data_IF_874014088594
#
_entry.id   IF_874014088594
#
_cell.length_a   1.000
_cell.length_b   1.000
_cell.length_c   1.000
_cell.angle_alpha   90.00
_cell.angle_beta   90.00
_cell.angle_gamma   90.00
#
_symmetry.space_group_name_H-M   'P 1'
#
loop_
_entity.id
_entity.type
_entity.pdbx_description
1 polymer ?
#
# COMPACT_ATOMS: atom_id res chain seq x y z
N UNK A 1 0.11 -2.70 -11.64
CA UNK A 1 -1.05 -2.69 -12.27
C UNK A 1 -2.10 -2.14 -11.69
N UNK A 2 -2.92 -0.61 -12.02
CA UNK A 2 -3.70 0.08 -11.20
C UNK A 2 -4.95 -1.19 -10.51
N UNK A 3 -5.59 -1.65 -9.89
CA UNK A 3 -6.38 -1.99 -8.95
C UNK A 3 -6.89 -1.37 -7.60
N UNK A 4 -8.28 -2.17 -7.16
CA UNK A 4 -9.04 -2.19 -5.87
C UNK A 4 -8.58 -3.08 -4.92
N UNK A 5 -8.25 -3.18 -3.63
CA UNK A 5 -8.05 -4.44 -3.16
C UNK A 5 -8.82 -5.16 -2.57
N UNK A 6 -8.78 -6.24 -2.65
CA UNK A 6 -10.02 -7.26 -2.15
C UNK A 6 -10.30 -7.69 -0.87
N UNK A 7 -11.78 -7.46 0.25
CA UNK A 7 -11.51 -7.49 1.56
C UNK A 7 -10.91 -8.81 1.51
N UNK A 8 -10.35 -9.05 3.19
CA UNK A 8 -9.99 -9.85 3.63
C UNK A 8 -11.03 -10.16 4.60
N UNK A 9 -11.68 -12.00 4.75
CA UNK A 9 -12.94 -12.27 5.66
C UNK A 9 -11.79 -13.26 6.90
N UNK A 10 -12.36 -12.63 7.98
CA UNK A 10 -11.62 -13.58 9.27
C UNK A 10 -12.54 -13.80 10.29
N UNK A 11 -12.92 -14.67 10.90
CA UNK A 11 -13.74 -14.97 11.83
C UNK A 11 -15.09 -14.03 12.60
N UNK A 12 -15.51 -13.46 10.86
CA UNK A 12 -17.04 -12.66 11.10
C UNK A 12 -16.63 -11.41 10.98
N UNK A 13 -15.38 -11.20 10.57
CA UNK A 13 -14.22 -9.84 10.53
C UNK A 13 -14.16 -9.16 8.94
N UNK A 14 -13.96 -8.24 8.82
CA UNK A 14 -14.05 -8.00 6.76
C UNK A 14 -12.90 -6.90 7.38
N UNK A 15 -11.65 -6.65 5.99
CA UNK A 15 -10.96 -5.78 6.50
C UNK A 15 -11.89 -4.81 5.58
N UNK A 16 -11.39 -3.33 5.60
CA UNK A 16 -11.87 -2.20 4.70
C UNK A 16 -10.49 -1.42 4.02
N UNK A 17 -9.54 -1.50 4.62
CA UNK A 17 -8.36 -0.49 4.78
C UNK A 17 -7.39 -1.18 4.41
N UNK A 18 -6.51 -1.10 3.56
CA UNK A 18 -4.74 -1.02 3.81
C UNK A 18 -3.78 -0.23 4.38
N UNK A 19 -3.25 -0.92 4.69
CA UNK A 19 -1.84 -0.21 5.73
C UNK A 19 -0.44 -0.96 5.20
N UNK A 20 0.23 0.24 4.84
CA UNK A 20 1.60 0.35 4.20
C UNK A 20 2.57 0.78 4.93
N UNK A 21 3.38 -0.28 5.22
CA UNK A 21 4.41 0.80 6.34
C UNK A 21 5.74 0.30 5.23
N UNK A 22 6.49 1.53 5.00
CA UNK A 22 7.69 1.37 4.28
C UNK A 22 9.19 1.48 5.35
N UNK A 23 9.46 0.07 5.03
CA UNK A 23 10.47 -0.05 5.65
C UNK A 23 12.28 0.54 5.42
N UNK A 24 12.21 1.05 4.44
CA UNK A 24 13.55 1.71 3.92
C UNK A 24 12.68 2.49 2.40
N UNK A 25 14.27 3.62 2.01
CA UNK A 25 14.06 4.67 1.17
C UNK A 25 14.84 5.12 0.05
N UNK A 26 15.99 3.70 0.31
CA UNK A 26 16.97 3.75 -0.33
C UNK A 26 17.14 3.19 -1.69
N UNK A 27 16.10 3.83 -2.70
CA UNK A 27 15.90 2.87 -3.25
C UNK A 27 15.14 4.22 -4.58
N UNK A 28 15.48 3.54 -6.22
CA UNK A 28 15.02 4.91 -7.28
C UNK A 28 13.20 4.24 -7.75
N UNK A 29 12.63 4.92 -8.19
CA UNK A 29 10.75 4.51 -8.52
C UNK A 29 10.43 4.07 -7.00
N UNK A 30 9.12 3.34 -7.78
CA UNK A 30 8.51 2.44 -6.64
C UNK A 30 7.52 3.19 -5.49
N UNK A 31 6.85 4.32 -6.33
CA UNK A 31 5.71 4.84 -5.81
C UNK A 31 4.65 4.35 -5.58
N UNK A 32 3.66 4.53 -4.81
CA UNK A 32 2.14 4.16 -4.34
C UNK A 32 1.52 5.24 -5.74
N UNK A 33 1.18 4.70 -6.37
CA UNK A 33 0.35 5.66 -7.82
C UNK A 33 -1.19 5.51 -7.35
N UNK A 34 -2.06 6.66 -6.93
CA UNK A 34 -3.41 6.66 -6.88
C UNK A 34 -3.90 7.43 -8.72
N UNK A 35 -4.89 7.61 -8.44
CA UNK A 35 -5.27 7.98 -10.20
C UNK A 35 -5.00 9.45 -10.30
N UNK A 36 -4.72 10.31 -9.29
CA UNK A 36 -4.41 12.00 -9.14
C UNK A 36 -3.70 12.32 -8.49
N UNK A 37 -3.27 11.50 -7.72
CA UNK A 37 -1.69 11.58 -7.05
C UNK A 37 -0.71 10.81 -6.90
N UNK A 38 0.32 10.67 -6.54
CA UNK A 38 1.61 9.47 -6.30
C UNK A 38 1.94 9.86 -5.09
N UNK A 39 2.01 8.74 -4.00
CA UNK A 39 2.95 8.42 -3.02
C UNK A 39 4.29 8.41 -2.56
N UNK A 40 5.50 9.45 -2.74
CA UNK A 40 6.85 8.47 -2.54
C UNK A 40 6.97 7.98 -0.75
N UNK A 41 7.21 6.48 -0.91
CA UNK A 41 7.74 5.58 0.40
C UNK A 41 9.02 6.40 1.05
N UNK A 42 8.70 6.46 2.30
CA UNK A 42 9.60 7.73 3.41
C UNK A 42 9.60 6.32 4.16
N UNK A 43 11.13 5.95 4.73
CA UNK A 43 11.25 4.99 5.84
C UNK A 43 10.49 5.55 7.01
N UNK A 44 9.84 4.45 7.84
CA UNK A 44 9.50 4.62 9.07
C UNK A 44 8.24 5.68 9.09
N UNK A 45 7.30 5.54 7.41
CA UNK A 45 5.89 6.35 7.18
C UNK A 45 5.51 5.13 6.97
N UNK A 46 4.02 5.00 7.31
CA UNK A 46 2.28 4.30 6.83
C UNK A 46 1.62 4.87 5.83
N UNK A 47 0.93 4.82 4.99
CA UNK A 47 0.32 4.74 3.98
C UNK A 47 -1.36 4.09 4.12
N UNK A 48 -2.58 4.48 4.72
CA UNK A 48 -3.30 3.91 4.72
C UNK A 48 -4.82 4.48 4.16
N UNK A 49 -5.09 3.15 3.58
CA UNK A 49 -6.33 3.95 2.26
C UNK A 49 -6.98 2.84 2.48
N UNK A 50 -8.56 3.38 1.93
CA UNK A 50 -9.69 2.47 1.59
C UNK A 50 -9.62 1.55 0.33
N UNK A 51 -9.90 0.00 0.53
CA UNK A 51 -9.47 -0.90 -0.27
C UNK A 51 -10.31 -0.53 -1.59
N UNK A 52 -11.71 0.02 -1.91
CA UNK A 52 -12.22 0.63 -3.02
C UNK A 52 -11.47 1.72 -3.34
N UNK A 53 -10.21 2.19 -3.22
CA UNK A 53 -9.29 3.22 -3.84
C UNK A 53 -8.64 2.18 -5.03
N UNK A 54 -8.26 2.88 -6.40
CA UNK A 54 -7.66 2.97 -7.43
C UNK A 54 -6.38 3.17 -6.85
N UNK A 55 -5.77 2.07 -6.93
CA UNK A 55 -4.29 2.34 -7.01
C UNK A 55 -2.82 1.09 -7.57
N UNK A 56 -1.81 1.73 -7.46
CA UNK A 56 -0.78 0.76 -7.80
C UNK A 56 0.74 0.67 -7.16
N UNK A 57 1.31 -0.37 -6.64
CA UNK A 57 2.98 -0.15 -6.61
C UNK A 57 3.86 0.11 -8.08
N UNK A 58 4.58 1.62 -8.88
CA UNK A 58 5.30 1.22 -9.61
C UNK A 58 6.57 0.44 -9.67
N UNK A 59 7.21 0.39 -10.66
CA UNK A 59 8.09 -0.19 -10.73
C UNK A 59 9.35 0.61 -9.61
N UNK A 60 10.30 -0.60 -9.37
CA UNK A 60 11.87 -0.26 -8.54
C UNK A 60 12.69 -0.13 -10.19
N UNK A 61 12.96 0.96 -9.90
CA UNK A 61 14.15 1.20 -10.91
C UNK A 61 15.70 1.09 -10.66
N UNK A 62 16.27 0.97 -9.21
CA UNK A 62 17.14 0.65 -8.57
C UNK A 62 17.14 0.11 -7.33
N UNK A 63 18.08 -0.27 -6.35
CA UNK A 63 17.84 -0.55 -5.45
C UNK A 63 16.55 -1.53 -5.02
N UNK A 64 16.51 -1.93 -3.59
CA UNK A 64 15.09 -2.76 -3.20
C UNK A 64 14.36 -2.03 -2.26
N UNK A 65 12.92 -2.12 -2.82
CA UNK A 65 12.12 -1.42 -1.98
C UNK A 65 11.41 -2.68 -0.60
N UNK A 66 11.27 -2.64 0.43
CA UNK A 66 10.90 -3.27 1.67
C UNK A 66 9.35 -2.38 2.14
N UNK A 67 8.70 -3.15 2.03
CA UNK A 67 7.60 -3.13 2.65
C UNK A 67 6.56 -3.81 3.58
N UNK A 68 5.90 -3.52 4.73
CA UNK A 68 4.77 -4.25 5.39
C UNK A 68 3.38 -4.12 4.79
N UNK A 69 2.84 -5.05 4.65
CA UNK A 69 1.02 -5.07 4.00
C UNK A 69 0.86 -5.49 5.55
N UNK A 70 -0.42 -4.90 5.40
CA UNK A 70 -1.49 -5.34 7.00
C UNK A 70 -2.97 -4.89 6.51
N UNK A 71 -4.03 -5.12 7.28
CA UNK A 71 -5.32 -4.80 6.52
C UNK A 71 -5.99 -4.53 8.13
N UNK A 72 -6.64 -3.36 7.89
CA UNK A 72 -7.69 -3.30 9.42
C UNK A 72 -8.98 -4.06 9.41
N UNK A 73 -9.60 -4.62 10.26
CA UNK A 73 -10.42 -5.67 10.27
C UNK A 73 -11.74 -4.38 11.30
N UNK A 74 -12.57 -4.76 10.33
CA UNK A 74 -13.80 -4.53 10.94
C UNK A 74 -15.13 -5.41 11.39
N UNK A 75 -15.83 -5.25 12.34
CA UNK A 75 -17.00 -6.52 12.69
C UNK A 75 -18.14 -5.90 13.54
#
# INVERSE_FOLDING_TARGET
>A
KMHKDGPWMESGLTSQLTLLVYLNDDFSGGTTDFREFAVAPRTGSALLFVHDTWHEGTAVTEGTKYVLRSDVLYG
#
